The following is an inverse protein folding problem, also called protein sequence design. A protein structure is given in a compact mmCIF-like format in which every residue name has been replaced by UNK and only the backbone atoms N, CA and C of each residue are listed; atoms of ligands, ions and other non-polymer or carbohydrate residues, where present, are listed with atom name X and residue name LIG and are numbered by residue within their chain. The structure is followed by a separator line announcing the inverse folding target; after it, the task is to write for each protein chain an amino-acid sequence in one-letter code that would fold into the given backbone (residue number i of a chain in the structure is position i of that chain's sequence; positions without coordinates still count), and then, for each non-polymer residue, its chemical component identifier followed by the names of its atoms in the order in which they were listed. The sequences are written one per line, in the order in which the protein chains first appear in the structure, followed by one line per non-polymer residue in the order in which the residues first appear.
data_IF_523821369660
#
_entry.id   IF_523821369660
#
_cell.length_a   1.000
_cell.length_b   1.000
_cell.length_c   1.000
_cell.angle_alpha   90.00
_cell.angle_beta   90.00
_cell.angle_gamma   90.00
#
_symmetry.space_group_name_H-M   'P 1'
#
loop_
_entity.id
_entity.type
_entity.pdbx_description
1 polymer ?
#
# COMPACT_ATOMS: atom_id res chain seq x y z
N UNK A 1 14.80 22.82 -5.42
CA UNK A 1 14.84 21.82 -5.46
C UNK A 1 13.39 21.23 -5.20
N UNK A 2 12.51 20.29 -5.85
CA UNK A 2 11.70 19.13 -5.23
C UNK A 2 12.04 18.80 -4.23
N UNK A 3 11.57 18.40 -3.03
CA UNK A 3 11.21 18.32 -1.67
C UNK A 3 12.01 16.67 -1.88
N UNK A 4 10.98 16.34 -2.90
CA UNK A 4 10.91 14.13 -2.67
C UNK A 4 12.74 13.92 -2.90
N UNK A 5 13.61 14.28 -3.23
CA UNK A 5 15.22 13.82 -3.08
C UNK A 5 15.66 13.36 -1.79
N UNK A 6 14.86 14.33 -0.58
CA UNK A 6 14.71 13.53 0.71
C UNK A 6 14.35 11.79 0.93
N UNK A 7 13.48 11.45 0.21
CA UNK A 7 12.74 10.51 0.93
C UNK A 7 13.14 9.27 -0.68
N UNK A 8 13.16 9.35 -2.28
CA UNK A 8 12.48 8.69 -2.64
C UNK A 8 13.72 8.37 -3.68
N UNK A 9 14.15 7.02 -4.02
CA UNK A 9 15.25 6.22 -4.55
C UNK A 9 15.95 7.22 -6.10
N UNK A 10 15.31 8.25 -6.30
CA UNK A 10 15.95 9.05 -7.32
C UNK A 10 16.87 10.01 -6.67
N UNK A 11 16.50 10.31 -5.29
CA UNK A 11 17.17 11.18 -4.39
C UNK A 11 18.50 10.86 -3.91
N UNK A 12 18.55 8.99 -4.41
CA UNK A 12 19.51 8.38 -3.57
C UNK A 12 21.08 8.92 -4.00
N UNK A 13 21.40 8.94 -5.20
CA UNK A 13 23.00 9.35 -5.11
C UNK A 13 23.40 10.88 -5.17
N UNK A 14 21.89 11.97 -5.11
CA UNK A 14 22.63 13.30 -4.25
C UNK A 14 22.43 13.45 -2.78
N UNK A 15 21.43 12.45 -2.24
CA UNK A 15 22.03 12.27 -0.56
C UNK A 15 23.18 12.31 -0.50
N UNK A 16 23.72 10.68 -0.58
CA UNK A 16 25.07 10.19 -0.69
C UNK A 16 26.15 11.02 -0.94
N UNK A 17 26.18 12.21 -2.43
CA UNK A 17 26.87 12.94 -2.43
C UNK A 17 26.94 13.97 -1.35
N UNK A 18 25.77 14.61 -0.83
CA UNK A 18 25.90 15.50 -0.44
C UNK A 18 26.26 15.61 1.21
N UNK A 19 25.84 14.05 1.81
CA UNK A 19 26.10 13.21 3.26
C UNK A 19 28.26 13.25 2.68
N UNK A 20 28.44 12.47 2.04
CA UNK A 20 30.16 12.13 1.75
C UNK A 20 30.88 13.41 2.03
N UNK A 21 30.40 14.72 1.08
CA UNK A 21 30.80 15.78 0.89
C UNK A 21 30.75 16.93 2.04
N UNK A 22 29.80 16.47 2.78
CA UNK A 22 29.31 17.42 3.75
C UNK A 22 29.14 18.84 3.08
N UNK A 23 28.46 19.02 2.04
CA UNK A 23 28.44 20.17 1.38
C UNK A 23 27.01 21.07 1.77
N UNK A 24 25.90 20.02 2.68
CA UNK A 24 24.93 21.02 3.09
C UNK A 24 25.00 21.80 4.04
N UNK A 25 25.29 23.29 4.16
CA UNK A 25 24.70 24.31 5.41
C UNK A 25 23.52 24.57 5.75
N UNK A 26 22.41 24.35 4.82
CA UNK A 26 21.07 24.71 5.22
C UNK A 26 20.15 24.02 4.62
N UNK A 27 19.01 23.47 4.79
CA UNK A 27 18.01 22.87 4.70
C UNK A 27 16.53 23.27 4.87
N UNK A 28 15.87 24.24 4.11
CA UNK A 28 14.69 24.71 4.20
C UNK A 28 13.65 23.97 3.35
N UNK A 29 12.35 23.20 4.09
CA UNK A 29 11.79 22.58 3.70
C UNK A 29 9.92 23.45 3.73
N UNK A 30 9.45 23.08 2.59
CA UNK A 30 7.81 23.68 2.58
C UNK A 30 7.43 23.01 2.49
N UNK A 31 7.05 21.40 3.55
CA UNK A 31 6.19 20.85 3.98
C UNK A 31 5.13 20.17 2.66
N UNK A 32 4.22 20.41 2.53
CA UNK A 32 3.03 20.38 1.49
C UNK A 32 2.58 21.62 1.00
N UNK A 33 3.43 22.46 1.20
CA UNK A 33 2.63 23.72 0.88
C UNK A 33 2.78 23.73 -1.08
N UNK A 34 2.00 24.46 -1.30
CA UNK A 34 2.23 24.73 -2.90
C UNK A 34 3.14 26.03 -3.18
N UNK A 35 4.08 26.16 -3.57
CA UNK A 35 5.34 27.30 -3.49
C UNK A 35 4.94 27.85 -4.80
N UNK A 36 4.88 26.91 -5.89
CA UNK A 36 4.61 27.19 -6.83
C UNK A 36 3.03 27.20 -7.74
N UNK A 37 1.97 28.19 -8.23
CA UNK A 37 1.05 28.27 -8.83
C UNK A 37 0.53 27.30 -9.67
N UNK A 38 -0.12 26.54 -9.56
CA UNK A 38 -1.06 25.10 -10.90
C UNK A 38 0.45 24.51 -10.82
N UNK A 39 1.04 23.71 -9.61
CA UNK A 39 2.17 22.79 -9.93
C UNK A 39 1.85 22.36 -8.39
N UNK A 40 1.91 20.86 -8.63
CA UNK A 40 2.08 19.80 -7.87
C UNK A 40 3.05 19.21 -7.25
N UNK A 41 4.30 19.86 -7.33
CA UNK A 41 5.84 19.57 -6.61
C UNK A 41 5.74 20.40 -5.39
N UNK A 42 6.06 19.60 -4.73
CA UNK A 42 7.06 20.15 -3.13
C UNK A 42 8.06 20.43 -3.55
N UNK A 43 8.47 21.46 -2.92
CA UNK A 43 9.42 22.11 -3.10
C UNK A 43 10.68 22.35 -1.09
N UNK A 44 11.88 22.48 -1.63
CA UNK A 44 12.84 23.06 -0.49
C UNK A 44 13.95 23.80 -1.31
N UNK A 45 14.30 24.70 -0.45
CA UNK A 45 15.79 25.20 -1.16
C UNK A 45 16.87 24.61 0.30
N UNK A 46 17.85 24.62 -0.95
CA UNK A 46 19.34 23.81 -0.63
C UNK A 46 20.34 25.31 -0.68
N UNK A 47 21.07 25.09 0.54
CA UNK A 47 22.15 26.27 0.35
C UNK A 47 23.62 25.08 0.96
N UNK A 48 24.41 25.33 -0.26
CA UNK A 48 25.22 24.56 -0.19
C UNK A 48 27.05 25.45 -0.33
N UNK A 49 27.44 24.60 0.44
CA UNK A 49 29.19 25.53 0.32
C UNK A 49 30.25 24.16 -0.05
N UNK A 50 31.00 24.42 -0.65
CA UNK A 50 32.12 23.49 -1.13
C UNK A 50 33.17 23.22 0.63
N UNK A 51 32.80 24.37 1.49
CA UNK A 51 33.26 24.04 2.97
C UNK A 51 32.59 22.59 3.63
N UNK A 52 33.86 21.67 4.29
CA UNK A 52 33.10 20.49 5.03
C UNK A 52 32.62 21.36 6.24
N UNK A 53 31.07 21.01 6.14
CA UNK A 53 30.14 21.56 7.51
C UNK A 53 29.93 20.17 8.22
N UNK A 54 30.34 20.00 9.28
CA UNK A 54 30.04 18.95 10.29
C UNK A 54 28.56 19.19 11.15
N UNK A 55 27.91 20.40 10.93
CA UNK A 55 26.86 20.64 10.85
C UNK A 55 25.91 21.24 10.25
N UNK A 56 24.73 21.25 9.69
CA UNK A 56 24.06 22.26 9.20
C UNK A 56 22.09 22.41 9.88
N UNK A 57 21.72 23.42 9.03
CA UNK A 57 20.67 23.54 9.83
C UNK A 57 19.47 23.15 9.10
N UNK A 58 18.23 23.00 9.61
CA UNK A 58 17.27 22.17 9.06
C UNK A 58 16.39 23.37 9.57
N UNK A 59 15.63 23.40 8.67
CA UNK A 59 14.03 24.71 8.84
C UNK A 59 12.74 23.80 8.48
N UNK A 60 11.45 24.07 8.81
CA UNK A 60 9.96 23.90 8.47
C UNK A 60 9.69 24.63 8.24
N UNK A 61 9.13 25.44 6.97
CA UNK A 61 8.05 26.47 7.23
C UNK A 61 6.50 25.85 7.56
N UNK A 62 6.17 26.16 8.60
CA UNK A 62 5.08 25.99 9.10
C UNK A 62 4.24 26.95 8.39
N UNK A 63 4.10 28.22 8.37
CA UNK A 63 3.01 28.90 8.03
C UNK A 63 3.55 30.06 6.52
N UNK A 64 3.03 29.08 5.33
CA UNK A 64 4.00 29.96 3.90
C UNK A 64 4.04 31.53 3.80
N UNK A 65 2.47 31.69 3.92
CA UNK A 65 2.48 33.38 4.24
C UNK A 65 2.91 34.03 5.15
N UNK A 66 3.20 33.83 6.78
CA UNK A 66 4.17 34.55 7.20
C UNK A 66 5.53 34.00 6.80
N UNK A 67 6.04 32.91 6.62
CA UNK A 67 7.35 33.14 5.98
C UNK A 67 7.66 34.07 4.69
N UNK A 68 6.97 34.28 3.88
CA UNK A 68 6.75 35.06 2.74
C UNK A 68 6.82 36.76 3.24
N UNK A 69 6.05 37.38 4.07
CA UNK A 69 6.04 38.38 4.95
C UNK A 69 7.50 38.68 5.77
N UNK A 70 8.37 37.69 6.07
CA UNK A 70 9.29 37.57 6.90
C UNK A 70 9.05 37.89 8.58
N UNK A 71 7.40 37.42 8.38
CA UNK A 71 7.02 37.70 10.58
C UNK A 71 7.12 36.49 10.57
N UNK A 72 8.41 35.66 10.13
CA UNK A 72 8.04 33.83 10.17
C UNK A 72 9.29 33.81 11.65
N UNK A 73 8.76 34.57 13.00
CA UNK A 73 9.40 34.50 13.62
C UNK A 73 9.51 32.70 14.37
N UNK A 74 8.77 31.55 13.33
CA UNK A 74 8.05 30.67 14.14
C UNK A 74 8.88 29.50 13.19
N UNK A 75 9.73 29.79 12.51
CA UNK A 75 11.26 28.58 11.95
C UNK A 75 11.39 27.98 12.88
N UNK A 76 10.69 26.96 13.10
CA UNK A 76 11.54 25.73 14.10
C UNK A 76 13.19 25.32 13.56
N UNK A 77 14.17 25.87 13.68
CA UNK A 77 15.46 25.22 13.05
C UNK A 77 15.57 24.28 14.31
N UNK A 78 16.15 23.37 13.44
CA UNK A 78 17.26 22.35 14.18
C UNK A 78 18.61 22.17 13.95
N UNK A 79 19.51 21.96 14.42
CA UNK A 79 20.80 21.94 13.77
C UNK A 79 21.22 20.35 13.98
N UNK A 80 21.53 19.80 12.77
CA UNK A 80 22.01 18.82 12.59
C UNK A 80 23.61 18.03 12.36
N UNK A 81 24.10 16.93 12.66
CA UNK A 81 25.03 16.40 12.41
C UNK A 81 25.42 16.00 10.92
N UNK A 82 26.07 16.30 10.05
CA UNK A 82 26.20 15.88 8.74
C UNK A 82 26.62 14.44 8.49
N UNK A 83 27.40 13.95 9.80
CA UNK A 83 27.40 12.74 9.60
C UNK A 83 26.42 11.67 9.97
N UNK A 84 25.37 12.23 10.63
CA UNK A 84 24.18 11.35 10.87
C UNK A 84 23.44 10.92 9.24
N UNK A 85 23.49 11.92 8.27
CA UNK A 85 23.09 11.54 7.22
C UNK A 85 23.46 10.43 6.13
N UNK A 86 22.96 9.66 5.45
CA UNK A 86 23.71 8.93 4.62
C UNK A 86 23.08 8.83 3.04
N UNK A 87 22.73 8.09 2.77
CA UNK A 87 22.02 7.42 1.05
C UNK A 87 20.72 7.54 1.39
N UNK A 88 20.10 7.03 2.72
CA UNK A 88 19.15 6.61 2.84
C UNK A 88 18.04 7.56 3.07
N UNK A 89 16.49 7.28 3.36
CA UNK A 89 16.26 8.82 3.54
C UNK A 89 16.54 9.56 5.04
N UNK A 90 16.45 10.58 4.80
CA UNK A 90 16.35 11.94 5.72
C UNK A 90 15.12 12.15 6.54
N UNK A 91 15.43 11.60 7.80
CA UNK A 91 14.59 12.29 8.70
C UNK A 91 15.35 13.01 9.70
N UNK A 92 14.54 13.99 9.34
CA UNK A 92 15.31 15.16 9.70
C UNK A 92 14.38 15.82 11.31
N UNK A 93 14.37 14.94 12.29
CA UNK A 93 13.73 14.93 13.15
C UNK A 93 14.66 14.54 14.27
N UNK A 94 15.14 14.34 15.69
CA UNK A 94 15.87 13.53 16.55
C UNK A 94 14.60 12.75 17.39
N UNK A 95 13.72 13.31 17.40
CA UNK A 95 12.96 12.28 18.71
C UNK A 95 12.24 10.96 17.55
N UNK A 96 12.04 11.10 16.13
CA UNK A 96 11.45 10.26 15.56
C UNK A 96 12.66 9.36 15.00
N UNK A 97 14.11 9.96 14.92
CA UNK A 97 14.99 9.11 14.42
C UNK A 97 15.52 8.25 15.37
N UNK A 98 15.48 8.80 16.94
CA UNK A 98 14.91 7.22 18.21
C UNK A 98 14.05 6.40 18.40
N UNK A 99 13.08 7.11 17.68
CA UNK A 99 12.05 6.07 17.97
C UNK A 99 12.25 5.33 16.84
N UNK A 100 12.38 5.26 15.56
CA UNK A 100 12.64 4.78 14.24
C UNK A 100 13.83 3.62 14.41
N UNK A 101 14.77 4.21 14.99
CA UNK A 101 15.91 3.08 15.81
C UNK A 101 15.39 2.08 16.40
N UNK A 102 14.54 3.00 17.27
CA UNK A 102 14.23 1.57 18.46
C UNK A 102 13.08 0.65 18.02
N UNK A 103 12.57 1.04 17.19
CA UNK A 103 11.49 0.25 16.27
C UNK A 103 12.06 -0.76 15.27
N UNK A 104 13.26 -0.28 14.44
CA UNK A 104 13.90 -1.50 13.79
C UNK A 104 15.20 -2.76 14.72
N UNK A 105 15.36 -1.99 15.99
CA UNK A 105 16.63 -3.06 16.75
C UNK A 105 15.33 -4.39 17.01
N UNK A 106 14.12 -3.80 17.26
CA UNK A 106 13.14 -4.72 17.75
C UNK A 106 12.39 -5.56 17.15
N UNK A 107 13.03 -5.34 15.50
CA UNK A 107 12.33 -5.85 14.37
C UNK A 107 12.70 -6.34 13.27
N UNK A 108 12.11 -6.90 11.90
CA UNK A 108 12.59 -7.44 10.85
C UNK A 108 11.77 -6.39 10.11
N UNK A 109 11.88 -6.32 9.24
CA UNK A 109 11.47 -5.31 7.51
C UNK A 109 10.63 -6.91 7.19
N UNK A 110 9.11 -6.36 6.69
CA UNK A 110 7.89 -6.81 5.84
C UNK A 110 8.92 -7.54 5.09
N UNK A 111 9.30 -7.09 4.43
CA UNK A 111 9.77 -7.64 3.20
C UNK A 111 11.10 -9.08 3.12
N UNK A 112 11.49 -8.85 4.63
CA UNK A 112 12.39 -9.89 4.73
C UNK A 112 11.78 -10.97 5.46
N UNK A 113 10.87 -11.00 6.19
CA UNK A 113 9.84 -12.26 6.58
C UNK A 113 9.43 -12.77 4.98
N UNK A 114 8.27 -12.02 4.37
CA UNK A 114 7.32 -12.81 3.43
C UNK A 114 8.07 -12.76 1.85
N UNK A 115 9.07 -12.36 2.07
CA UNK A 115 9.86 -12.13 0.86
C UNK A 115 9.50 -11.00 -0.12
N UNK A 116 10.24 -9.88 -0.74
CA UNK A 116 9.76 -9.01 -1.41
C UNK A 116 9.16 -9.39 -2.35
N UNK A 117 9.32 -10.47 -3.25
CA UNK A 117 8.38 -10.63 -4.26
C UNK A 117 6.56 -11.08 -3.78
N UNK A 118 6.58 -11.07 -2.52
CA UNK A 118 4.97 -11.24 -1.69
C UNK A 118 4.29 -10.09 -1.49
N UNK A 119 5.30 -9.08 -1.85
CA UNK A 119 4.72 -7.58 -1.85
C UNK A 119 4.72 -7.01 -3.23
N UNK A 120 3.44 -7.06 -4.02
CA UNK A 120 3.07 -7.10 -4.93
C UNK A 120 1.94 -5.67 -5.09
N UNK A 121 1.95 -4.72 -6.33
CA UNK A 121 0.70 -4.22 -7.16
C UNK A 121 -0.41 -5.12 -7.46
N UNK A 122 -0.93 -4.52 -7.57
CA UNK A 122 -2.35 -5.53 -8.14
C UNK A 122 -1.79 -5.46 -9.63
N UNK A 123 -3.09 -5.98 -10.26
CA UNK A 123 -2.89 -6.32 -11.39
C UNK A 123 -3.27 -5.04 -12.22
N UNK A 124 -2.28 -5.31 -13.52
CA UNK A 124 -2.25 -4.31 -14.83
C UNK A 124 -2.79 -4.84 -16.01
N UNK A 125 -4.34 -4.49 -16.23
CA UNK A 125 -4.71 -4.97 -17.87
C UNK A 125 -4.45 -3.64 -18.96
N UNK A 126 -4.40 -2.44 -18.26
CA UNK A 126 -4.42 -1.34 -19.09
C UNK A 126 -5.14 -1.37 -20.10
N UNK A 127 -6.43 -2.00 -19.81
CA UNK A 127 -8.12 -1.97 -20.23
C UNK A 127 -8.80 -2.09 -19.63
N UNK A 128 -9.19 -1.98 -17.99
CA UNK A 128 -9.95 -2.44 -17.41
C UNK A 128 -11.21 -2.28 -17.90
N UNK A 129 -12.13 -1.55 -18.74
CA UNK A 129 -13.50 -1.83 -19.17
C UNK A 129 -13.79 -2.67 -19.95
N UNK A 130 -12.98 -3.46 -20.50
CA UNK A 130 -13.11 -4.52 -21.36
C UNK A 130 -13.00 -5.95 -20.70
N UNK A 131 -12.04 -5.68 -19.43
CA UNK A 131 -11.84 -6.95 -18.61
C UNK A 131 -12.41 -7.33 -17.38
N UNK A 132 -13.21 -5.97 -17.54
CA UNK A 132 -14.03 -5.98 -15.48
C UNK A 132 -15.59 -5.92 -15.79
N UNK A 133 -16.21 -7.14 -15.12
CA UNK A 133 -17.14 -6.70 -15.39
C UNK A 133 -18.22 -6.69 -14.09
N UNK A 134 -19.38 -6.95 -13.92
CA UNK A 134 -20.94 -7.59 -12.80
C UNK A 134 -20.91 -8.69 -13.58
N UNK A 135 -20.99 -9.59 -13.15
CA UNK A 135 -21.77 -10.91 -12.94
C UNK A 135 -23.51 -10.68 -12.77
N UNK A 136 -24.07 -10.81 -13.78
CA UNK A 136 -25.44 -10.97 -13.88
C UNK A 136 -25.82 -12.35 -13.56
N UNK A 137 -25.28 -13.50 -13.99
CA UNK A 137 -25.28 -14.59 -13.32
C UNK A 137 -24.56 -16.16 -13.71
N UNK A 138 -24.57 -16.94 -12.84
CA UNK A 138 -23.66 -18.15 -13.34
C UNK A 138 -24.11 -19.41 -13.78
N UNK A 139 -24.01 -19.70 -14.24
CA UNK A 139 -24.89 -21.14 -14.54
C UNK A 139 -23.54 -22.45 -16.13
N UNK A 140 -23.99 -23.46 -15.72
CA UNK A 140 -23.41 -24.65 -16.90
C UNK A 140 -21.89 -23.98 -17.05
N UNK A 141 -21.11 -23.68 -16.31
CA UNK A 141 -19.76 -23.42 -16.56
C UNK A 141 -19.57 -22.09 -17.19
N UNK A 142 -20.58 -20.87 -17.41
CA UNK A 142 -20.44 -20.02 -17.82
C UNK A 142 -20.82 -18.85 -17.23
N UNK A 143 -20.35 -17.97 -17.05
CA UNK A 143 -20.92 -16.44 -16.50
C UNK A 143 -21.30 -15.43 -17.19
N UNK A 144 -22.06 -14.60 -17.62
CA UNK A 144 -23.28 -13.79 -18.06
C UNK A 144 -22.72 -12.72 -17.68
N UNK A 145 -22.84 -11.51 -18.02
CA UNK A 145 -22.12 -9.96 -18.38
C UNK A 145 -22.82 -9.42 -19.81
N UNK A 146 -23.02 -8.08 -19.07
CA UNK A 146 -23.81 -6.84 -19.93
C UNK A 146 -22.31 -6.20 -20.63
N UNK A 147 -22.26 -6.03 -21.62
CA UNK A 147 -21.48 -5.29 -22.67
C UNK A 147 -21.91 -4.00 -23.81
N UNK A 148 -21.95 -2.70 -23.32
CA UNK A 148 -22.66 -1.88 -24.55
C UNK A 148 -24.25 -2.38 -24.67
N UNK A 149 -24.91 -2.65 -23.94
CA UNK A 149 -26.20 -3.30 -23.38
C UNK A 149 -26.93 -4.39 -24.27
N UNK A 150 -25.60 -5.63 -24.69
CA UNK A 150 -25.55 -6.65 -25.07
C UNK A 150 -25.23 -7.82 -23.87
N UNK A 151 -26.07 -8.45 -23.80
CA UNK A 151 -25.68 -10.18 -23.16
C UNK A 151 -24.43 -10.68 -23.31
N UNK A 152 -23.51 -11.04 -22.70
CA UNK A 152 -22.69 -11.51 -23.11
C UNK A 152 -22.50 -13.10 -22.02
N UNK A 153 -21.40 -14.39 -22.87
CA UNK A 153 -21.36 -14.83 -21.52
C UNK A 153 -19.84 -15.90 -22.16
N UNK A 154 -18.92 -16.23 -20.84
CA UNK A 154 -17.75 -16.57 -21.24
C UNK A 154 -17.68 -17.63 -20.40
N UNK A 155 -16.76 -18.38 -20.78
CA UNK A 155 -16.24 -19.94 -19.83
C UNK A 155 -15.83 -19.03 -18.22
N UNK A 156 -16.51 -19.46 -17.39
CA UNK A 156 -16.23 -19.04 -15.90
C UNK A 156 -15.18 -19.93 -15.51
N UNK A 157 -14.21 -20.36 -15.94
CA UNK A 157 -12.67 -20.90 -15.63
C UNK A 157 -11.74 -20.11 -16.39
N UNK A 158 -12.29 -18.71 -17.25
CA UNK A 158 -10.97 -17.71 -17.56
C UNK A 158 -12.12 -16.11 -17.07
N UNK A 159 -12.41 -16.04 -15.70
CA UNK A 159 -12.20 -15.36 -14.91
C UNK A 159 -11.80 -15.46 -13.64
N UNK A 160 -11.46 -14.32 -12.93
CA UNK A 160 -11.46 -14.38 -11.63
C UNK A 160 -12.23 -13.51 -10.98
N UNK A 161 -12.70 -13.64 -9.62
CA UNK A 161 -13.01 -12.55 -8.28
C UNK A 161 -12.10 -11.54 -8.53
N UNK A 162 -13.01 -10.16 -8.55
CA UNK A 162 -12.27 -8.85 -8.67
C UNK A 162 -13.17 -8.14 -7.64
N UNK A 163 -12.50 -6.83 -7.24
CA UNK A 163 -12.76 -6.31 -6.19
C UNK A 163 -12.54 -4.54 -7.23
N UNK A 164 -13.97 -3.92 -7.51
CA UNK A 164 -13.50 -2.68 -8.06
C UNK A 164 -14.10 -1.33 -6.54
N UNK A 165 -13.45 -0.63 -7.13
CA UNK A 165 -13.97 0.53 -5.93
C UNK A 165 -14.56 1.67 -6.83
N UNK A 166 -15.97 1.91 -6.17
CA UNK A 166 -16.86 3.08 -6.48
C UNK A 166 -16.35 4.27 -6.59
N UNK A 167 -15.93 4.88 -8.00
CA UNK A 167 -15.72 6.29 -8.09
C UNK A 167 -16.44 7.10 -7.35
N UNK A 168 -17.80 7.11 -6.61
CA UNK A 168 -18.46 7.57 -6.29
C UNK A 168 -18.36 7.96 -4.85
N UNK A 169 -17.08 7.34 -4.40
CA UNK A 169 -16.28 8.32 -2.70
C UNK A 169 -17.02 6.71 -1.31
N UNK A 170 -17.95 5.81 -2.21
CA UNK A 170 -18.03 4.95 -1.21
C UNK A 170 -17.22 3.64 -0.86
N UNK A 171 -16.84 4.04 0.61
CA UNK A 171 -15.37 3.04 0.51
C UNK A 171 -15.72 1.86 1.18
N UNK A 172 -15.96 0.89 0.25
CA UNK A 172 -16.67 -0.60 0.26
C UNK A 172 -15.46 -1.21 0.68
N UNK A 173 -14.13 -0.97 0.71
CA UNK A 173 -12.98 -1.62 1.45
C UNK A 173 -12.99 -0.65 2.85
N UNK A 174 -13.17 -1.85 3.60
CA UNK A 174 -12.87 -1.57 5.03
C UNK A 174 -11.16 -2.63 5.61
N UNK A 175 -10.48 -1.85 6.67
CA UNK A 175 -9.67 -2.87 7.04
C UNK A 175 -10.12 -3.87 7.82
N UNK A 176 -11.36 -3.72 9.03
CA UNK A 176 -11.19 -4.88 9.37
C UNK A 176 -12.49 -6.04 8.95
N UNK A 177 -12.32 -5.63 7.55
CA UNK A 177 -14.17 -6.30 6.82
C UNK A 177 -13.30 -7.14 5.79
N UNK A 178 -13.05 -8.67 5.65
CA UNK A 178 -13.18 -9.53 4.65
C UNK A 178 -13.16 -8.72 3.33
N UNK A 179 -12.44 -8.95 2.28
CA UNK A 179 -12.84 -8.16 0.84
C UNK A 179 -13.38 -9.34 0.29
N UNK A 180 -14.72 -8.77 -0.24
CA UNK A 180 -15.78 -9.19 -1.17
C UNK A 180 -15.97 -8.75 -2.38
N UNK A 181 -15.76 -9.69 -3.26
CA UNK A 181 -15.36 -9.22 -4.56
C UNK A 181 -17.02 -9.15 -5.09
N UNK A 182 -16.99 -7.81 -5.56
CA UNK A 182 -18.00 -6.96 -6.61
C UNK A 182 -18.22 -7.07 -7.96
N UNK A 183 -17.06 -7.49 -8.47
CA UNK A 183 -16.88 -7.79 -10.24
C UNK A 183 -16.40 -9.19 -10.29
N UNK A 184 -15.79 -9.45 -11.42
CA UNK A 184 -15.05 -10.47 -12.00
C UNK A 184 -13.91 -9.76 -13.21
N UNK A 185 -12.91 -10.67 -13.38
CA UNK A 185 -12.21 -10.01 -14.36
C UNK A 185 -11.89 -10.85 -15.63
N UNK A 186 -11.70 -10.89 -16.46
CA UNK A 186 -11.54 -11.72 -17.65
C UNK A 186 -10.18 -12.20 -17.57
N UNK A 187 -9.56 -13.33 -17.71
CA UNK A 187 -8.24 -14.06 -17.14
C UNK A 187 -8.11 -14.47 -18.48
N UNK A 188 -7.37 -14.10 -19.20
CA UNK A 188 -6.94 -15.23 -20.87
C UNK A 188 -5.21 -15.62 -20.15
N UNK A 189 -5.51 -16.50 -18.86
CA UNK A 189 -3.94 -16.83 -18.47
C UNK A 189 -4.67 -18.29 -18.00
N UNK A 190 -3.52 -19.16 -18.16
CA UNK A 190 -3.58 -20.53 -17.57
C UNK A 190 -2.30 -20.92 -16.42
N UNK A 191 -2.71 -21.73 -15.65
CA UNK A 191 -2.02 -22.19 -14.71
C UNK A 191 -0.75 -23.72 -15.27
N UNK A 192 0.17 -23.49 -15.52
CA UNK A 192 0.92 -24.39 -16.24
C UNK A 192 2.15 -24.40 -14.90
N UNK A 193 1.89 -26.01 -13.95
CA UNK A 193 3.09 -26.44 -12.75
C UNK A 193 3.14 -24.76 -11.93
N UNK A 194 3.58 -24.49 -11.40
CA UNK A 194 3.82 -23.37 -10.41
C UNK A 194 3.76 -21.83 -11.49
N UNK A 195 3.80 -21.71 -12.86
CA UNK A 195 3.88 -20.64 -13.08
C UNK A 195 2.33 -20.35 -14.07
N UNK A 196 1.90 -19.22 -14.40
CA UNK A 196 1.06 -18.71 -14.99
C UNK A 196 1.70 -17.87 -16.54
N UNK A 197 0.86 -18.44 -16.95
CA UNK A 197 0.67 -18.61 -18.71
C UNK A 197 -0.09 -18.59 -19.22
N UNK A 198 0.05 -17.05 -20.59
CA UNK A 198 -0.30 -16.54 -21.49
C UNK A 198 -1.39 -17.82 -21.97
N UNK A 199 -2.69 -17.66 -22.45
CA UNK A 199 -3.26 -18.78 -23.09
C UNK A 199 -3.20 -18.08 -24.73
N UNK A 200 -2.46 -18.83 -25.77
CA UNK A 200 -2.07 -18.56 -27.19
C UNK A 200 -3.31 -18.70 -27.81
N UNK A 201 -3.51 -17.72 -28.78
CA UNK A 201 -4.39 -17.47 -29.87
C UNK A 201 -5.54 -18.60 -30.03
N UNK A 202 -4.69 -19.92 -30.73
CA UNK A 202 -5.36 -20.91 -31.38
C UNK A 202 -5.63 -21.96 -30.15
N UNK A 203 -5.47 -21.85 -29.11
CA UNK A 203 -5.84 -22.59 -27.85
C UNK A 203 -7.16 -22.34 -27.49
N UNK A 204 -6.93 -20.51 -27.24
CA UNK A 204 -7.86 -19.96 -26.88
C UNK A 204 -9.17 -19.57 -27.98
N UNK A 205 -9.18 -19.63 -28.98
CA UNK A 205 -10.34 -20.37 -30.55
C UNK A 205 -11.00 -21.66 -30.11
N UNK A 206 -9.61 -22.23 -29.36
CA UNK A 206 -10.69 -24.33 -30.04
C UNK A 206 -11.16 -24.23 -28.62
N UNK A 207 -10.73 -23.93 -27.40
CA UNK A 207 -10.71 -23.99 -26.22
C UNK A 207 -11.51 -23.62 -25.45
N UNK A 208 -11.73 -22.04 -25.65
CA UNK A 208 -12.46 -21.32 -25.15
C UNK A 208 -13.70 -20.50 -25.96
N UNK A 209 -14.48 -21.17 -26.77
CA UNK A 209 -15.07 -20.19 -27.95
C UNK A 209 -16.08 -18.77 -27.61
N UNK A 210 -16.72 -18.92 -26.80
CA UNK A 210 -16.99 -17.69 -26.34
C UNK A 210 -16.14 -16.73 -25.41
N UNK A 211 -15.73 -16.91 -24.91
CA UNK A 211 -14.15 -15.72 -24.54
C UNK A 211 -13.88 -15.22 -25.54
N UNK A 212 -13.25 -16.00 -27.06
CA UNK A 212 -13.08 -15.68 -27.70
C UNK A 212 -14.01 -15.00 -29.03
N UNK A 213 -14.82 -15.55 -28.63
CA UNK A 213 -16.18 -14.80 -29.64
C UNK A 213 -16.14 -12.92 -29.21
N UNK A 214 -16.31 -12.87 -27.57
CA UNK A 214 -16.18 -11.85 -26.91
C UNK A 214 -15.02 -10.53 -27.17
N UNK A 215 -14.14 -11.28 -27.03
CA UNK A 215 -12.43 -10.52 -27.22
C UNK A 215 -12.71 -10.08 -28.61
N UNK A 216 -13.07 -10.38 -29.50
CA UNK A 216 -13.26 -10.23 -31.00
C UNK A 216 -13.99 -8.70 -30.85
N UNK A 217 -15.15 -8.98 -30.52
CA UNK A 217 -15.56 -7.75 -30.15
C UNK A 217 -14.95 -6.79 -29.70
N UNK A 218 -14.64 -6.73 -28.79
CA UNK A 218 -13.26 -5.47 -28.25
C UNK A 218 -12.23 -5.54 -28.80
N UNK A 219 -11.79 -6.41 -29.79
CA UNK A 219 -10.64 -6.17 -30.60
C UNK A 219 -9.50 -4.99 -30.67
N UNK A 220 -10.45 -4.60 -31.29
CA UNK A 220 -9.98 -2.64 -31.68
C UNK A 220 -9.57 -2.07 -30.71
N UNK A 221 -10.19 -2.26 -29.31
CA UNK A 221 -10.04 -1.41 -28.64
C UNK A 221 -8.70 -2.07 -27.91
N UNK A 222 -8.32 -3.91 -27.92
CA UNK A 222 -7.29 -4.04 -27.28
C UNK A 222 -6.04 -3.75 -27.94
N UNK A 223 -6.22 -3.73 -29.34
CA UNK A 223 -5.01 -3.82 -29.92
C UNK A 223 -4.70 -2.22 -30.45
N UNK A 224 -5.40 -1.39 -29.60
CA UNK A 224 -4.51 0.31 -29.79
C UNK A 224 -3.66 0.36 -29.33
N UNK A 225 -2.79 0.89 -30.21
CA UNK A 225 -1.22 0.92 -30.12
C UNK A 225 -0.97 1.97 -28.93
N UNK A 226 -1.88 2.78 -28.53
CA UNK A 226 -1.56 3.91 -26.87
C UNK A 226 -1.66 2.52 -25.95
N UNK A 227 -2.13 1.37 -26.27
CA UNK A 227 -1.95 0.52 -24.70
C UNK A 227 -0.86 -0.08 -25.08
N UNK A 228 -0.17 0.37 -23.92
CA UNK A 228 1.35 -0.34 -23.81
C UNK A 228 1.57 -1.74 -23.06
N UNK A 229 1.85 -2.47 -24.09
CA UNK A 229 1.82 -4.10 -23.30
C UNK A 229 3.16 -4.36 -22.83
N UNK A 230 3.22 -4.76 -21.66
CA UNK A 230 5.14 -5.19 -21.32
C UNK A 230 4.81 -6.81 -20.71
N UNK A 231 5.85 -7.30 -20.80
CA UNK A 231 6.57 -7.36 -22.12
C UNK A 231 6.32 -7.12 -23.46
N UNK A 232 6.95 -6.79 -24.89
CA UNK A 232 6.88 -6.67 -25.51
C UNK A 232 5.88 -7.56 -25.90
N UNK A 233 4.89 -7.71 -27.23
CA UNK A 233 4.03 -8.48 -27.86
C UNK A 233 5.34 -9.71 -28.75
N UNK A 234 5.76 -10.79 -28.96
CA UNK A 234 6.30 -11.30 -29.57
C UNK A 234 5.57 -11.29 -31.34
N UNK A 235 4.05 -11.39 -31.28
CA UNK A 235 3.52 -11.79 -31.87
C UNK A 235 2.32 -11.33 -32.33
N UNK A 236 1.27 -11.38 -33.44
CA UNK A 236 0.51 -10.36 -33.87
C UNK A 236 -0.76 -10.60 -32.83
N UNK A 237 -0.67 -11.90 -32.30
CA UNK A 237 -2.03 -12.70 -32.08
C UNK A 237 -1.97 -12.62 -30.24
N UNK A 238 -1.00 -11.98 -29.61
CA UNK A 238 -1.14 -11.36 -28.18
C UNK A 238 -1.97 -9.79 -27.82
N UNK A 239 -3.06 -9.44 -28.90
CA UNK A 239 -3.65 -7.84 -28.81
C UNK A 239 -4.12 -8.34 -27.07
N UNK A 240 -4.73 -9.65 -26.67
CA UNK A 240 -5.71 -9.46 -25.65
C UNK A 240 -4.71 -9.85 -23.97
N UNK A 241 -3.40 -9.60 -24.13
CA UNK A 241 -2.54 -9.40 -22.93
C UNK A 241 -2.65 -8.80 -21.90
N UNK A 242 -2.93 -9.08 -20.75
CA UNK A 242 -2.80 -7.61 -19.76
C UNK A 242 -1.91 -6.88 -20.08
N UNK A 243 -1.98 -5.43 -19.85
CA UNK A 243 -0.79 -4.21 -20.11
C UNK A 243 0.48 -4.83 -19.20
N UNK A 244 0.49 -5.07 -18.21
CA UNK A 244 1.40 -5.67 -17.34
C UNK A 244 1.43 -7.38 -16.82
N UNK A 245 1.68 -8.19 -16.90
CA UNK A 245 2.06 -9.74 -16.14
C UNK A 245 2.47 -9.59 -15.01
N UNK A 246 2.81 -8.42 -14.36
CA UNK A 246 2.82 -8.42 -12.82
C UNK A 246 1.40 -8.86 -12.01
N UNK A 247 2.12 -9.51 -10.93
CA UNK A 247 1.34 -10.11 -9.72
C UNK A 247 0.21 -10.93 -10.31
N UNK A 248 0.01 -11.12 -11.24
CA UNK A 248 -1.07 -12.36 -11.66
C UNK A 248 -0.77 -13.72 -10.72
N UNK A 249 0.72 -14.15 -10.02
CA UNK A 249 0.52 -15.43 -8.71
C UNK A 249 0.63 -15.02 -7.91
N UNK A 250 0.65 -13.48 -7.09
CA UNK A 250 0.51 -13.17 -6.15
C UNK A 250 -1.56 -12.36 -5.98
N UNK A 251 -2.18 -12.62 -6.98
CA UNK A 251 -3.35 -12.39 -7.00
C UNK A 251 -4.13 -13.79 -6.68
N UNK A 252 -3.61 -14.80 -7.50
CA UNK A 252 -3.86 -16.30 -7.30
C UNK A 252 -3.88 -16.85 -6.01
N UNK A 253 -3.91 -16.80 -4.87
CA UNK A 253 -4.31 -17.25 -3.76
C UNK A 253 -4.79 -17.54 -2.61
N UNK A 254 -5.28 -18.57 -1.78
CA UNK A 254 -6.32 -18.75 -1.26
C UNK A 254 -6.47 -17.46 0.06
N UNK A 255 -5.17 -17.05 0.57
CA UNK A 255 -5.35 -15.83 1.74
C UNK A 255 -4.40 -14.55 1.32
N UNK A 256 -4.65 -13.51 1.48
CA UNK A 256 -3.81 -12.32 1.25
C UNK A 256 -4.43 -11.09 2.13
N UNK A 257 -3.26 -10.35 2.18
CA UNK A 257 -3.63 -8.74 2.40
C UNK A 257 -4.02 -8.44 1.39
N UNK A 258 -5.03 -7.54 1.09
CA UNK A 258 -5.44 -6.57 0.11
C UNK A 258 -4.97 -4.87 0.91
N UNK A 259 -4.20 -4.12 0.31
CA UNK A 259 -3.55 -2.75 0.65
C UNK A 259 -4.17 -1.69 0.28
N UNK A 260 -4.72 -0.99 0.37
CA UNK A 260 -4.79 0.83 0.07
C UNK A 260 -3.93 1.27 -0.16
N UNK A 261 -3.28 1.59 -1.15
CA UNK A 261 -1.82 2.10 -1.27
C UNK A 261 -2.15 3.84 -1.33
N UNK A 262 -3.46 4.61 -1.55
CA UNK A 262 -3.40 5.79 -1.00
C UNK A 262 -4.45 5.52 -0.28
N UNK A 263 -4.44 6.13 1.05
CA UNK A 263 -5.57 6.65 2.34
C UNK A 263 -5.08 7.66 3.28
N UNK A 264 -6.12 8.01 3.95
CA UNK A 264 -5.87 8.55 4.98
C UNK A 264 -6.51 7.85 6.49
N UNK A 265 -5.80 6.85 6.94
CA UNK A 265 -6.24 5.91 7.74
C UNK A 265 -5.56 4.31 7.26
N UNK A 266 -6.10 3.13 7.72
CA UNK A 266 -5.59 1.94 7.59
C UNK A 266 -6.49 1.24 6.72
N UNK A 267 -5.80 0.80 5.87
CA UNK A 267 -6.54 -0.01 4.48
C UNK A 267 -5.46 -1.48 4.13
N UNK A 268 -5.80 -2.16 5.32
CA UNK A 268 -4.91 -3.57 4.95
C UNK A 268 -6.57 -4.66 5.45
N UNK A 269 -6.78 -5.13 4.67
CA UNK A 269 -7.96 -6.08 4.58
C UNK A 269 -7.45 -7.43 4.37
N UNK A 270 -7.80 -8.24 4.82
CA UNK A 270 -7.81 -9.80 4.65
C UNK A 270 -8.74 -10.01 3.26
N UNK A 271 -8.36 -10.96 2.23
CA UNK A 271 -8.97 -11.45 1.45
C UNK A 271 -8.76 -13.23 1.27
N UNK A 272 -10.45 -13.49 1.52
CA UNK A 272 -10.20 -15.14 1.59
C UNK A 272 -10.62 -15.59 0.39
N UNK A 273 -10.85 -14.93 -0.95
CA UNK A 273 -11.87 -15.04 -2.19
C UNK A 273 -10.69 -15.36 -3.56
N UNK A 274 -9.66 -15.47 -3.13
CA UNK A 274 -8.73 -15.06 -4.23
C UNK A 274 -9.16 -13.73 -5.10
N UNK A 275 -9.71 -12.79 -4.68
CA UNK A 275 -9.72 -11.40 -5.28
C UNK A 275 -8.77 -11.27 -5.81
N UNK A 276 -9.27 -10.52 -7.09
CA UNK A 276 -7.95 -9.56 -7.81
C UNK A 276 -8.11 -8.33 -7.75
N UNK A 277 -7.39 -7.04 -7.83
CA UNK A 277 -7.23 -6.22 -7.36
C UNK A 277 -6.45 -5.30 -8.67
N UNK A 278 -6.73 -4.16 -8.52
CA UNK A 278 -6.05 -3.43 -9.75
C UNK A 278 -4.96 -2.49 -9.03
N UNK A 279 -3.59 -1.97 -9.99
CA UNK A 279 -2.73 -1.53 -9.41
C UNK A 279 -3.27 0.09 -9.31
N UNK A 280 -3.67 0.73 -10.54
CA UNK A 280 -4.01 2.03 -9.97
C UNK A 280 -3.56 2.84 -9.65
N UNK A 281 -2.28 3.08 -10.39
CA UNK A 281 -1.18 3.94 -9.88
C UNK A 281 -1.45 4.66 -8.55
N UNK A 282 -1.25 5.20 -8.41
CA UNK A 282 -1.24 5.62 -6.87
C UNK A 282 -2.11 5.25 -5.97
N UNK A 283 -3.36 5.37 -6.77
CA UNK A 283 -4.91 5.07 -5.68
C UNK A 283 -5.30 3.64 -6.07
N UNK A 284 -4.56 2.67 -6.55
CA UNK A 284 -4.88 1.42 -6.39
C UNK A 284 -4.55 1.20 -5.45
N UNK A 285 -4.41 -0.98 -5.64
CA UNK A 285 -4.08 -1.97 -4.33
C UNK A 285 -2.88 -2.35 -4.55
N UNK A 286 -2.17 -2.94 -3.39
CA UNK A 286 -1.13 -3.86 -3.23
C UNK A 286 -1.69 -5.07 -2.40
N UNK A 287 -0.87 -6.10 -2.73
CA UNK A 287 -1.09 -7.60 -2.26
C UNK A 287 0.29 -7.54 -0.79
N UNK A 288 0.21 -8.12 -0.01
CA UNK A 288 0.82 -8.78 0.81
C UNK A 288 0.43 -10.21 1.18
N UNK A 289 1.24 -11.36 0.71
CA UNK A 289 1.26 -12.93 0.67
C UNK A 289 2.05 -13.20 1.95
N UNK A 290 1.19 -14.01 2.84
CA UNK A 290 2.07 -14.80 3.57
C UNK A 290 2.10 -16.20 3.26
N UNK A 291 3.57 -16.50 2.50
CA UNK A 291 3.70 -17.57 2.01
C UNK A 291 3.58 -18.96 3.43
N UNK A 292 3.43 -20.15 3.50
CA UNK A 292 2.89 -21.47 4.12
C UNK A 292 3.99 -21.53 5.25
N UNK A 293 5.61 -21.35 4.39
CA UNK A 293 6.55 -21.29 5.29
C UNK A 293 7.11 -20.10 6.32
N UNK A 294 6.53 -19.24 5.97
CA UNK A 294 6.51 -18.03 7.45
C UNK A 294 5.97 -18.59 8.24
N UNK A 295 6.16 -18.36 9.78
CA UNK A 295 5.82 -18.81 11.34
C UNK A 295 5.05 -17.89 11.57
N UNK A 296 4.83 -16.34 11.07
CA UNK A 296 3.64 -15.26 11.24
C UNK A 296 2.72 -15.57 10.76
N UNK A 297 1.65 -15.52 11.46
CA UNK A 297 0.06 -15.58 11.14
C UNK A 297 -0.06 -14.26 10.25
N UNK A 298 -0.97 -14.66 9.11
CA UNK A 298 -1.10 -13.33 8.23
C UNK A 298 -2.56 -11.96 9.31
N UNK A 299 -2.48 -12.43 10.23
CA UNK A 299 -3.41 -11.86 11.09
C UNK A 299 -2.50 -10.92 12.43
N UNK A 300 -1.61 -11.75 12.95
CA UNK A 300 0.16 -10.93 13.04
C UNK A 300 0.73 -9.97 12.46
N UNK A 301 0.68 -9.86 11.35
CA UNK A 301 0.87 -8.87 10.40
C UNK A 301 0.02 -8.00 10.19
N UNK A 302 -1.81 -8.49 10.19
CA UNK A 302 -2.28 -7.42 9.94
C UNK A 302 -2.50 -6.86 11.23
N UNK A 303 -2.42 -7.07 12.32
CA UNK A 303 -2.25 -6.34 13.38
C UNK A 303 -1.29 -5.15 13.77
N UNK A 304 0.08 -5.44 13.22
CA UNK A 304 1.18 -5.05 13.15
C UNK A 304 1.00 -3.59 12.17
N UNK A 305 0.13 -3.97 10.90
CA UNK A 305 -0.13 -2.92 9.97
C UNK A 305 -1.26 -2.07 10.55
N UNK A 306 -2.24 -2.37 10.92
CA UNK A 306 -3.05 -1.88 11.20
C UNK A 306 -2.75 -0.91 12.85
N UNK A 307 -1.30 -0.63 13.50
CA UNK A 307 -1.71 -0.25 14.71
C UNK A 307 -1.12 1.14 14.11
N UNK A 308 -1.32 2.79 15.20
CA UNK A 308 -0.69 3.38 14.79
C UNK A 308 0.34 3.90 14.84
N UNK A 309 1.69 2.86 15.02
CA UNK A 309 2.58 3.03 14.68
C UNK A 309 3.32 2.92 13.20
N UNK A 310 2.72 1.55 12.64
CA UNK A 310 2.89 1.48 11.39
C UNK A 310 2.17 2.30 10.43
N UNK A 311 1.15 3.43 11.00
CA UNK A 311 0.28 4.41 10.22
C UNK A 311 1.36 5.44 10.27
N UNK A 312 1.98 5.94 11.48
CA UNK A 312 3.03 7.04 11.45
C UNK A 312 4.56 6.69 10.67
N UNK A 313 4.65 5.69 10.65
CA UNK A 313 6.00 5.10 9.70
C UNK A 313 5.84 5.30 7.97
N UNK A 314 4.43 5.08 8.09
CA UNK A 314 4.15 5.25 6.80
C UNK A 314 3.93 6.53 6.15
N UNK A 315 3.43 7.73 6.98
CA UNK A 315 3.55 8.90 6.86
C UNK A 315 4.96 9.86 6.78
N UNK A 316 5.77 9.34 7.43
CA UNK A 316 7.45 9.47 7.50
C UNK A 316 7.73 8.77 6.12
N UNK A 317 7.94 7.45 5.66
CA UNK A 317 8.75 7.03 4.78
C UNK A 317 7.35 6.62 3.36
N UNK A 318 6.31 7.23 3.14
CA UNK A 318 5.72 7.37 2.25
C UNK A 318 5.48 9.12 1.54
N UNK A 319 4.76 8.94 0.70
CA UNK A 319 4.49 10.52 -0.50
C UNK A 319 3.28 10.73 0.48
N UNK A 320 2.96 12.00 1.30
CA UNK A 320 1.92 12.97 1.66
C UNK A 320 1.30 13.58 0.63
N UNK A 321 -0.12 13.39 -0.11
CA UNK A 321 -0.40 14.02 -0.90
C UNK A 321 -1.65 15.30 -0.71
N UNK A 322 -2.16 16.08 -1.15
CA UNK A 322 -3.19 17.00 -1.39
C UNK A 322 -4.50 16.17 -0.51
N UNK A 323 -5.08 16.85 0.84
CA UNK A 323 -5.95 16.16 1.11
C UNK A 323 -6.04 15.18 2.49
N UNK A 324 -4.55 15.30 3.01
CA UNK A 324 -3.88 14.91 3.92
C UNK A 324 -3.91 13.01 3.67
N UNK A 325 -3.97 12.67 2.59
CA UNK A 325 -3.17 11.50 1.64
C UNK A 325 -2.06 10.35 2.12
N UNK A 326 -1.73 9.67 3.06
CA UNK A 326 -0.26 9.14 2.81
C UNK A 326 -0.35 7.86 1.97
N UNK A 327 0.71 7.56 0.68
CA UNK A 327 0.95 6.80 -0.17
C UNK A 327 1.91 5.95 0.56
N UNK A 328 1.44 4.88 0.66
CA UNK A 328 2.20 3.74 1.28
C UNK A 328 2.27 2.34 -0.05
N UNK A 329 3.16 2.80 -1.00
CA UNK A 329 3.42 2.04 -1.74
C UNK A 329 4.39 0.72 -1.59
N UNK A 330 4.62 -0.90 -2.52
CA UNK A 330 5.13 -1.24 -2.51
C UNK A 330 6.77 -1.54 -1.47
N UNK A 331 7.29 -0.03 -2.17
CA UNK A 331 8.50 0.07 -1.40
C UNK A 331 8.34 0.23 0.02
N UNK A 332 7.39 1.18 0.41
CA UNK A 332 7.42 1.69 2.02
C UNK A 332 6.35 0.35 2.64
N UNK A 333 5.73 -0.20 2.06
CA UNK A 333 5.11 -1.75 2.96
C UNK A 333 6.67 -3.01 2.94
N UNK A 334 7.58 -2.59 2.38
CA UNK A 334 8.52 -3.59 2.10
C UNK A 334 9.27 -3.59 3.14
N UNK A 335 9.47 -1.99 3.56
CA UNK A 335 10.10 -1.33 5.00
C UNK A 335 9.80 -1.90 6.26
N UNK A 336 8.17 -1.73 6.17
CA UNK A 336 7.54 -2.09 7.78
C UNK A 336 7.87 -2.64 8.44
N UNK A 337 8.91 -2.53 9.51
CA UNK A 337 9.44 -3.23 10.60
C UNK A 337 8.03 -3.84 11.16
N UNK A 338 8.42 -5.00 11.81
CA UNK A 338 7.43 -6.10 12.38
C UNK A 338 8.23 -6.74 12.95
N UNK A 339 7.78 -6.48 14.46
CA UNK A 339 8.23 -6.78 15.94
C UNK A 339 8.88 -8.82 15.26
N UNK A 340 10.03 -8.53 15.91
CA UNK A 340 10.34 -10.00 15.47
C UNK A 340 9.97 -11.02 17.01
N UNK A 341 10.03 -12.48 16.63
CA UNK A 341 8.92 -13.42 17.75
C UNK A 341 10.00 -14.53 17.41
N UNK A 342 10.74 -14.64 18.94
CA UNK A 342 11.61 -16.04 18.64
C UNK A 342 10.67 -17.70 19.10
N UNK A 343 10.02 -18.22 18.17
CA UNK A 343 9.26 -18.75 17.92
C UNK A 343 9.33 -20.15 18.62
N UNK A 344 10.77 -20.22 18.91
CA UNK A 344 11.08 -21.37 20.00
C UNK A 344 11.01 -20.68 21.64
N UNK A 345 11.19 -19.94 21.91
CA UNK A 345 10.39 -19.23 23.27
C UNK A 345 8.83 -19.02 23.39
N UNK A 346 8.39 -20.06 24.70
CA UNK A 346 6.78 -20.15 24.47
C UNK A 346 5.97 -18.89 24.59
N UNK A 347 6.75 -18.22 25.74
CA UNK A 347 5.95 -16.78 25.63
C UNK A 347 6.02 -15.83 24.43
N UNK A 348 6.98 -15.92 23.62
CA UNK A 348 7.08 -15.07 23.10
C UNK A 348 6.24 -15.41 21.62
N UNK A 349 5.99 -16.92 21.61
CA UNK A 349 4.88 -17.25 20.81
C UNK A 349 3.72 -17.08 21.18
N UNK A 350 3.49 -17.14 21.97
CA UNK A 350 2.16 -17.37 23.11
C UNK A 350 1.42 -15.88 22.80
N UNK A 351 2.77 -14.63 23.23
CA UNK A 351 2.40 -13.50 21.96
C UNK A 351 1.77 -12.85 20.74
N UNK A 352 2.51 -13.67 19.99
CA UNK A 352 2.03 -14.17 18.78
C UNK A 352 0.89 -14.71 18.21
N UNK A 353 0.47 -15.71 18.95
CA UNK A 353 -1.20 -16.31 19.13
C UNK A 353 -1.94 -15.46 19.55
N UNK A 354 -1.68 -14.42 21.25
CA UNK A 354 -2.71 -13.87 21.46
C UNK A 354 -3.15 -12.61 20.48
N UNK A 355 -1.79 -11.79 20.09
CA UNK A 355 -1.98 -10.89 19.16
C UNK A 355 -2.98 -11.18 18.07
N UNK A 356 -2.87 -12.66 17.47
CA UNK A 356 -3.37 -13.29 16.07
C UNK A 356 -4.59 -13.15 16.01
N UNK A 357 -5.20 -13.43 17.99
CA UNK A 357 -6.06 -14.06 18.00
C UNK A 357 -7.18 -12.99 18.02
N UNK A 358 -6.69 -11.56 18.93
CA UNK A 358 -7.40 -10.74 18.78
C UNK A 358 -7.69 -9.97 17.82
N UNK A 359 -6.97 -9.96 16.79
CA UNK A 359 -7.08 -9.52 14.90
C UNK A 359 -7.91 -10.13 14.65
N UNK A 360 -8.30 -11.37 14.55
CA UNK A 360 -9.21 -12.29 14.13
C UNK A 360 -10.43 -11.99 14.61
N UNK A 361 -10.50 -11.33 15.78
CA UNK A 361 -11.87 -11.11 16.91
C UNK A 361 -12.27 -9.67 17.02
N UNK A 362 -10.70 -8.31 16.56
CA UNK A 362 -11.53 -7.50 15.82
C UNK A 362 -12.33 -6.96 14.81
N UNK A 363 -11.48 -8.00 13.47
CA UNK A 363 -12.18 -8.34 11.63
C UNK A 363 -13.69 -8.67 12.45
N UNK A 364 -13.91 -10.26 13.36
CA UNK A 364 -15.43 -10.20 13.48
C UNK A 364 -16.48 -9.31 14.28
N UNK A 365 -15.58 -8.41 15.46
CA UNK A 365 -16.41 -7.55 16.00
C UNK A 365 -16.94 -6.32 14.97
N UNK A 366 -15.87 -6.11 14.11
CA UNK A 366 -16.48 -5.31 13.09
C UNK A 366 -17.53 -5.50 12.20
N UNK A 367 -17.68 -6.85 11.80
CA UNK A 367 -18.71 -7.64 10.78
C UNK A 367 -19.68 -7.23 11.34
N UNK A 368 -19.68 -7.43 12.95
CA UNK A 368 -20.91 -7.98 13.89
C UNK A 368 -21.52 -5.80 13.32
N UNK A 369 -20.78 -5.19 13.85
CA UNK A 369 -21.14 -3.75 14.14
C UNK A 369 -21.47 -3.31 12.67
N UNK A 370 -21.49 -3.99 11.44
CA UNK A 370 -21.75 -3.53 10.09
C UNK A 370 -23.59 -3.99 9.84
N UNK A 371 -23.27 -5.04 10.58
CA UNK A 371 -25.03 -6.18 10.59
C UNK A 371 -25.61 -5.74 11.57
N UNK A 372 -25.46 -4.95 12.51
CA UNK A 372 -26.62 -5.39 13.62
C UNK A 372 -27.41 -3.95 13.83
N UNK A 373 -28.47 -4.02 14.53
CA UNK A 373 -29.36 -2.63 14.74
C UNK A 373 -28.80 -1.67 15.84
N UNK A 374 -29.19 -1.08 15.94
CA UNK A 374 -28.53 0.65 15.96
C UNK A 374 -28.00 0.26 17.78
N UNK A 375 -29.07 -0.48 18.97
CA UNK A 375 -28.51 -0.88 20.20
C UNK A 375 -27.06 -1.95 20.19
N UNK A 376 -27.24 -2.99 19.30
CA UNK A 376 -25.91 -3.50 19.34
C UNK A 376 -25.35 -3.27 18.75
N UNK A 377 -24.96 -2.15 17.92
CA UNK A 377 -23.74 -1.66 17.65
C UNK A 377 -23.14 -1.03 18.54
N UNK A 378 -23.92 -0.08 18.74
CA UNK A 378 -23.11 0.54 19.84
C UNK A 378 -22.22 -0.37 20.75
N UNK A 379 -22.91 -2.00 21.27
CA UNK A 379 -21.97 -2.22 22.07
C UNK A 379 -21.12 -2.97 21.55
N UNK A 380 -21.18 -3.53 20.08
CA UNK A 380 -20.13 -3.66 19.44
C UNK A 380 -18.78 -2.79 19.18
N UNK A 381 -19.46 -1.69 19.14
CA UNK A 381 -18.20 -0.55 18.82
C UNK A 381 -17.53 -0.14 20.13
N UNK A 382 -18.13 -0.21 21.62
CA UNK A 382 -17.43 -0.38 22.56
C UNK A 382 -16.78 -1.27 22.54
N UNK A 383 -16.91 -2.16 22.33
CA UNK A 383 -15.77 -4.07 23.02
C UNK A 383 -14.88 -3.74 21.70
N UNK A 384 -15.31 -3.15 20.42
CA UNK A 384 -13.96 -2.80 19.20
C UNK A 384 -13.03 -2.28 19.91
N UNK A 385 -13.35 -0.74 20.16
CA UNK A 385 -12.91 0.46 20.87
C UNK A 385 -11.77 -0.31 22.05
N UNK A 386 -12.31 -0.75 23.31
CA UNK A 386 -11.41 -1.67 24.25
C UNK A 386 -10.47 -2.85 23.58
N UNK A 387 -10.60 -3.31 22.84
CA UNK A 387 -10.11 -4.67 22.38
C UNK A 387 -8.46 -4.08 21.33
N UNK A 388 -8.99 -3.10 20.55
CA UNK A 388 -8.24 -2.13 19.76
C UNK A 388 -7.25 -1.52 21.20
N UNK A 389 -7.50 -0.85 21.85
CA UNK A 389 -6.39 -0.18 23.04
C UNK A 389 -5.74 -1.21 23.57
N UNK A 390 -5.93 -2.78 23.96
CA UNK A 390 -5.20 -3.81 24.13
C UNK A 390 -4.13 -3.87 23.20
N UNK A 391 -4.84 -4.13 21.73
CA UNK A 391 -3.78 -4.62 21.23
C UNK A 391 -3.03 -3.48 20.68
N UNK A 392 -2.97 -2.18 20.72
CA UNK A 392 -1.83 -1.29 21.04
C UNK A 392 -1.22 -0.89 21.88
N UNK A 393 -1.70 -1.47 23.16
CA UNK A 393 -0.56 -1.80 24.25
C UNK A 393 0.13 -2.74 24.09
N UNK A 394 0.01 -3.82 23.40
CA UNK A 394 0.68 -5.25 23.07
C UNK A 394 1.72 -5.16 22.42
N UNK A 395 1.35 -4.19 21.32
CA UNK A 395 2.25 -3.77 20.21
C UNK A 395 3.85 -2.69 20.50
N UNK A 396 3.01 -1.83 21.49
CA UNK A 396 3.53 -0.88 22.01
C UNK A 396 4.81 -1.49 22.85
N UNK A 397 4.30 -2.87 23.98
CA UNK A 397 5.09 -3.36 24.51
C UNK A 397 6.66 -4.40 23.84
N UNK A 398 6.05 -4.56 22.70
CA UNK A 398 7.05 -5.46 21.28
C UNK A 398 8.00 -4.77 20.80
N UNK A 399 7.94 -3.20 20.35
CA UNK A 399 8.28 -2.30 20.38
C UNK A 399 9.40 -1.75 21.17
N UNK A 400 9.03 -1.82 22.26
CA UNK A 400 9.45 -1.55 23.44
C UNK A 400 9.78 0.22 23.81
N UNK A 401 8.57 0.65 23.28
CA UNK A 401 8.76 2.10 23.55
C UNK A 401 8.51 2.93 24.30
N UNK A 402 8.27 1.98 26.16
CA UNK A 402 8.48 3.05 26.74
C UNK A 402 7.17 4.07 26.94
N UNK A 403 8.19 5.91 27.48
CA UNK A 403 7.62 6.76 27.18
C UNK A 403 7.63 7.21 25.86
N UNK A 404 8.30 6.66 24.95
CA UNK A 404 8.48 7.28 23.97
C UNK A 404 6.82 7.25 22.24
N UNK A 405 6.07 6.33 23.28
CA UNK A 405 4.94 6.20 22.77
C UNK A 405 3.79 7.62 22.72
N UNK A 406 4.64 8.15 23.71
CA UNK A 406 3.33 9.76 23.69
C UNK A 406 3.96 10.43 22.65
N UNK A 407 5.34 10.45 21.96
CA UNK A 407 5.41 11.57 20.52
C UNK A 407 5.09 10.74 19.23
N UNK A 408 3.98 9.35 19.40
CA UNK A 408 3.87 8.83 18.25
C UNK A 408 2.10 9.66 18.10
N UNK A 409 1.74 10.25 17.17
CA UNK A 409 0.14 10.67 17.32
C UNK A 409 -0.51 10.04 17.69
N UNK A 410 -2.15 9.81 17.70
CA UNK A 410 -2.88 8.76 17.54
C UNK A 410 -3.17 8.92 15.68
N UNK A 411 -3.89 8.32 15.12
CA UNK A 411 -3.87 8.41 14.03
C UNK A 411 -4.65 9.26 13.38
N UNK A 412 -6.04 9.62 14.21
CA UNK A 412 -6.92 10.59 13.83
C UNK A 412 -5.88 12.24 13.85
N UNK A 413 -5.27 12.40 15.24
CA UNK A 413 -4.43 13.58 15.15
C UNK A 413 -3.10 13.93 14.17
N UNK A 414 -2.70 12.58 13.88
CA UNK A 414 -1.57 12.23 13.14
C UNK A 414 -2.26 12.89 11.37
N UNK A 415 -3.75 12.02 10.97
CA UNK A 415 -3.94 13.12 9.95
C UNK A 415 -4.91 14.77 9.93
N UNK A 416 -4.74 15.00 11.01
CA UNK A 416 -4.86 16.39 11.11
C UNK A 416 -3.96 17.18 11.43
N UNK A 417 -2.86 16.79 11.19
CA UNK A 417 -1.43 17.33 11.48
C UNK A 417 -1.08 17.22 10.36
N UNK A 418 -1.20 16.20 9.09
CA UNK A 418 -0.93 16.11 7.93
C UNK A 418 -1.36 17.07 6.82
#
# INVERSE_FOLDING_TARGET
LPSRFIKVDAGKKLRKFLSENKYLSKLISFGSHQVFKNKTTYTCLLLLNKENHDNFSFYEVKDFKKWLTREDKYLLSSTYQTSSLDSDTWVLEKKTNDILKLMFSKSEQLGNIVGKSNVANGIQTSANKYYIHKEIKSENGFIYFEYDGIEYHIEKELTRPYFETNRSGDDSFYTYKDVEPNSFVVYPYKKVGERIQFIEYDELKRQYPKLFEFLQVVKVHLNDKKRSIKPDPTGPNEWYRYGRSQALENCDVDQKLIVGILSNGYKYSIDNHRTFVSSGGTAGYSIINVPSNVRYSIYYIQAILTSKYLEWFASIYGDIFRGRFVARGTKVQTRMPIPTIDFDDPKQKEIHDTISSKQQYLNKLYSQTQKSADRDKIIFERQFEQEKIQMDYLIKNLFDLGDLDSEIPTVEDLYKNL
#
